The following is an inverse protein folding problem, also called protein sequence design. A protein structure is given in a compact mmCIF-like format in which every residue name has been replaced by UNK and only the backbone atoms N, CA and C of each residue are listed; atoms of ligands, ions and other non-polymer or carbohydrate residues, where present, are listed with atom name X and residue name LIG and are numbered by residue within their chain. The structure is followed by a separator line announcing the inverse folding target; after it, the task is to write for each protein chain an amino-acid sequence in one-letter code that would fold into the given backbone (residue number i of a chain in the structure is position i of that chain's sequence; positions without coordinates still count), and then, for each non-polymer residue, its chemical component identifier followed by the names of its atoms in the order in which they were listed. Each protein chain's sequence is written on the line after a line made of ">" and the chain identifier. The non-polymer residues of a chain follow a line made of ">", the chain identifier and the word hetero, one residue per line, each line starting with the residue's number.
data_IF_749404111187
#
_entry.id   IF_749404111187
#
_cell.length_a   1.000
_cell.length_b   1.000
_cell.length_c   1.000
_cell.angle_alpha   90.00
_cell.angle_beta   90.00
_cell.angle_gamma   90.00
#
_symmetry.space_group_name_H-M   'P 1'
#
loop_
_entity.id
_entity.type
_entity.pdbx_description
1 polymer ?
#
# COMPACT_ATOMS: atom_id res chain seq x y z
N UNK A 1 -15.76 11.16 18.41
CA UNK A 1 -17.38 11.76 17.98
C UNK A 1 -18.27 10.71 18.00
N UNK A 2 -19.32 11.46 18.46
CA UNK A 2 -20.77 10.37 18.29
C UNK A 2 -21.06 9.95 16.58
N UNK A 3 -22.10 9.22 16.87
CA UNK A 3 -22.47 8.53 15.10
C UNK A 3 -22.64 9.89 14.08
N UNK A 4 -23.82 10.60 15.56
CA UNK A 4 -24.39 11.46 14.71
C UNK A 4 -23.43 12.60 14.20
N UNK A 5 -22.59 12.59 15.14
CA UNK A 5 -21.61 13.61 14.53
C UNK A 5 -20.82 13.80 13.44
N UNK A 6 -20.12 11.82 13.29
CA UNK A 6 -19.45 11.82 12.05
C UNK A 6 -20.64 11.89 11.26
N UNK A 7 -21.75 11.07 11.02
CA UNK A 7 -22.48 11.12 9.71
C UNK A 7 -22.92 12.35 9.24
N UNK A 8 -23.14 13.79 10.10
CA UNK A 8 -23.43 15.07 9.74
C UNK A 8 -22.01 15.60 9.73
N UNK A 9 -20.74 14.90 9.11
CA UNK A 9 -19.10 15.25 9.01
C UNK A 9 -19.20 16.76 10.47
N UNK A 10 -20.15 17.46 11.57
CA UNK A 10 -19.87 18.65 12.06
C UNK A 10 -19.34 18.07 13.44
N UNK A 11 -18.35 18.42 14.06
CA UNK A 11 -18.13 18.34 15.56
C UNK A 11 -17.67 19.37 15.92
N UNK A 12 -18.06 19.85 17.49
CA UNK A 12 -17.42 21.49 17.69
C UNK A 12 -16.27 21.37 18.03
N UNK A 13 -15.61 20.43 18.55
CA UNK A 13 -14.17 20.16 18.55
C UNK A 13 -13.24 20.49 17.48
N UNK A 14 -13.69 20.11 16.28
CA UNK A 14 -13.38 19.21 15.28
C UNK A 14 -12.60 20.82 13.89
N UNK A 15 -13.07 21.70 14.65
CA UNK A 15 -11.79 23.09 13.78
C UNK A 15 -10.74 23.44 15.15
N UNK A 16 -11.21 23.30 16.09
CA UNK A 16 -9.68 23.85 17.10
C UNK A 16 -9.20 22.62 16.96
N UNK A 17 -9.35 21.82 17.02
CA UNK A 17 -8.47 20.56 16.67
C UNK A 17 -7.55 21.24 15.56
N UNK A 18 -8.20 21.48 14.59
CA UNK A 18 -7.82 21.31 13.26
C UNK A 18 -6.65 22.60 13.40
N UNK A 19 -7.02 23.77 13.98
CA UNK A 19 -6.13 24.82 13.77
C UNK A 19 -4.85 24.74 14.66
N UNK A 20 -5.16 23.93 15.58
CA UNK A 20 -3.95 23.86 16.61
C UNK A 20 -2.93 22.52 16.06
N UNK A 21 -4.00 21.28 14.85
CA UNK A 21 -2.69 20.80 14.14
C UNK A 21 -1.89 21.58 13.16
N UNK A 22 -2.58 21.98 12.67
CA UNK A 22 -1.85 22.92 11.53
C UNK A 22 -0.76 24.24 12.04
N UNK A 23 -0.64 24.41 13.23
CA UNK A 23 0.30 25.04 13.82
C UNK A 23 1.85 24.60 14.62
N UNK A 24 1.15 23.06 14.51
CA UNK A 24 2.51 22.12 15.19
C UNK A 24 2.78 20.91 14.39
N UNK A 25 2.77 21.50 13.15
CA UNK A 25 3.36 20.32 11.93
C UNK A 25 2.23 19.92 11.30
N UNK A 26 1.13 20.05 11.12
CA UNK A 26 0.00 19.59 10.18
C UNK A 26 0.06 18.24 9.64
N UNK A 27 0.26 17.81 10.72
CA UNK A 27 0.09 15.79 10.62
C UNK A 27 -1.63 15.66 9.89
N UNK A 28 -1.94 14.60 9.58
CA UNK A 28 -2.84 14.55 8.69
C UNK A 28 -4.16 13.99 10.04
N UNK A 29 -5.71 14.49 9.80
CA UNK A 29 -6.66 14.68 10.93
C UNK A 29 -7.24 13.50 10.44
N UNK A 30 -7.88 12.92 11.15
CA UNK A 30 -9.14 10.94 10.36
C UNK A 30 -10.27 11.45 11.03
N UNK A 31 -11.02 12.27 11.30
CA UNK A 31 -12.24 11.87 11.84
C UNK A 31 -12.99 11.11 12.08
N UNK A 32 -13.07 10.08 12.81
CA UNK A 32 -14.22 8.30 13.08
C UNK A 32 -14.95 9.00 14.40
N UNK A 33 -15.88 7.50 14.02
CA UNK A 33 -16.61 7.44 15.32
C UNK A 33 -16.33 5.86 15.81
N UNK A 34 -15.80 5.83 16.80
CA UNK A 34 -15.36 4.59 17.14
C UNK A 34 -16.78 3.46 17.82
N UNK A 35 -17.86 4.40 17.91
CA UNK A 35 -19.36 3.49 18.64
C UNK A 35 -20.12 3.28 17.12
N UNK A 36 -19.14 4.41 15.55
CA UNK A 36 -19.85 3.60 14.21
C UNK A 36 -19.29 2.15 14.08
N UNK A 37 -17.76 2.33 14.11
CA UNK A 37 -16.69 1.59 14.29
C UNK A 37 -17.15 -0.30 14.02
N UNK A 38 -16.99 0.00 15.76
CA UNK A 38 -17.83 -1.63 16.26
C UNK A 38 -19.27 -1.71 16.15
N UNK A 39 -20.41 -0.82 15.62
CA UNK A 39 -21.50 -1.37 15.60
C UNK A 39 -21.71 -2.07 14.02
N UNK A 40 -20.39 -1.33 13.05
CA UNK A 40 -20.50 -2.43 11.42
C UNK A 40 -19.89 -3.30 11.94
N UNK A 41 -18.53 -3.54 12.90
CA UNK A 41 -17.93 -4.94 12.97
C UNK A 41 -18.23 -6.19 13.46
N UNK A 42 -19.76 -5.63 14.04
CA UNK A 42 -20.47 -6.94 14.50
C UNK A 42 -21.67 -7.23 13.58
N UNK A 43 -21.29 -6.13 12.66
CA UNK A 43 -22.76 -6.78 11.63
C UNK A 43 -21.99 -7.41 10.53
N UNK A 44 -23.05 -8.41 10.03
CA UNK A 44 -22.50 -9.27 8.67
C UNK A 44 -22.23 -8.09 7.70
N UNK A 45 -21.52 -8.75 6.86
CA UNK A 45 -20.86 -8.52 5.22
C UNK A 45 -21.97 -7.46 4.56
N UNK A 46 -23.30 -8.41 3.97
CA UNK A 46 -24.29 -7.91 3.94
C UNK A 46 -25.36 -6.90 3.93
N UNK A 47 -25.23 -6.59 5.33
CA UNK A 47 -25.99 -6.15 6.81
C UNK A 47 -25.41 -4.36 6.62
N UNK A 48 -24.09 -4.82 6.72
CA UNK A 48 -22.43 -3.65 6.80
C UNK A 48 -23.30 -2.96 5.60
N UNK A 49 -22.74 -3.50 4.48
CA UNK A 49 -23.08 -2.03 3.28
C UNK A 49 -24.11 -1.98 3.11
N UNK A 50 -25.57 -1.76 3.86
CA UNK A 50 -26.94 -1.57 3.30
C UNK A 50 -26.55 -0.18 4.52
N UNK A 51 -26.25 -0.85 5.87
CA UNK A 51 -26.13 0.28 6.90
C UNK A 51 -25.47 1.36 6.52
N UNK A 52 -23.91 1.23 5.64
CA UNK A 52 -23.40 2.34 5.47
C UNK A 52 -23.89 2.75 4.41
N UNK A 53 -24.75 2.81 3.56
CA UNK A 53 -24.99 3.18 2.53
C UNK A 53 -26.45 3.79 2.92
N UNK A 54 -27.15 3.62 4.12
CA UNK A 54 -28.50 4.07 4.68
C UNK A 54 -27.89 5.20 5.48
N UNK A 55 -26.88 5.37 6.04
CA UNK A 55 -26.42 6.59 6.96
C UNK A 55 -25.30 7.44 5.94
N UNK A 56 -25.35 7.17 5.07
CA UNK A 56 -24.48 8.01 4.11
C UNK A 56 -22.73 8.03 4.47
N UNK A 57 -22.62 6.64 5.73
CA UNK A 57 -20.80 6.96 5.91
C UNK A 57 -20.18 5.55 5.40
N UNK A 58 -18.84 6.00 5.63
CA UNK A 58 -18.00 5.08 4.91
C UNK A 58 -17.30 4.18 6.22
N UNK A 59 -17.02 3.63 6.62
CA UNK A 59 -15.82 3.33 7.59
C UNK A 59 -14.18 3.48 7.51
N UNK A 60 -14.13 4.68 8.53
CA UNK A 60 -12.76 5.22 8.44
C UNK A 60 -11.44 4.89 8.54
N UNK A 61 -11.85 3.23 9.24
CA UNK A 61 -10.94 1.97 9.36
C UNK A 61 -9.64 1.85 8.18
N UNK A 62 -10.31 1.74 6.86
CA UNK A 62 -9.37 1.75 5.46
C UNK A 62 -8.26 2.51 5.65
N UNK A 63 -8.69 3.92 5.66
CA UNK A 63 -8.07 5.18 5.75
C UNK A 63 -7.04 5.44 6.75
N UNK A 64 -7.80 4.83 8.19
CA UNK A 64 -6.88 5.07 9.50
C UNK A 64 -5.39 3.99 8.85
N UNK A 65 -5.66 2.62 8.55
CA UNK A 65 -4.72 1.81 8.49
C UNK A 65 -3.57 2.14 7.21
N UNK A 66 -4.16 2.78 6.05
CA UNK A 66 -3.77 3.00 4.97
C UNK A 66 -2.73 4.23 5.39
N UNK A 67 -3.25 5.49 6.19
CA UNK A 67 -2.17 6.57 6.59
C UNK A 67 -1.46 6.34 8.16
N UNK A 68 -1.29 5.54 8.30
CA UNK A 68 -0.91 5.20 9.73
C UNK A 68 0.69 4.26 8.72
N UNK A 69 0.69 3.20 7.64
CA UNK A 69 1.13 2.71 6.93
C UNK A 69 2.09 3.41 6.20
N UNK A 70 1.41 4.76 5.97
CA UNK A 70 2.66 5.82 5.23
C UNK A 70 3.02 6.75 6.28
N UNK A 71 2.39 7.02 7.11
CA UNK A 71 3.57 7.68 8.41
C UNK A 71 4.51 6.83 8.93
N UNK A 72 4.64 6.20 9.27
CA UNK A 72 6.07 5.26 9.29
C UNK A 72 6.49 4.89 8.44
N UNK A 73 6.89 5.99 6.98
CA UNK A 73 7.30 5.45 5.72
C UNK A 73 7.30 4.09 5.38
N UNK A 74 6.42 3.54 5.71
CA UNK A 74 6.28 2.61 4.62
C UNK A 74 5.92 2.29 3.41
N UNK A 75 6.12 1.85 1.90
CA UNK A 75 5.51 1.47 0.80
C UNK A 75 5.25 -0.04 0.32
N UNK A 76 5.19 -0.30 -0.35
CA UNK A 76 5.19 -1.55 -0.80
C UNK A 76 5.31 -2.15 -2.67
N UNK A 77 5.93 -3.08 -2.94
CA UNK A 77 5.64 -3.56 -4.26
C UNK A 77 4.85 -4.79 -4.26
N UNK A 78 4.65 -5.43 -5.57
CA UNK A 78 4.19 -6.36 -5.78
C UNK A 78 4.62 -7.51 -6.67
N UNK A 79 4.89 -8.97 -6.46
CA UNK A 79 4.68 -9.71 -7.02
C UNK A 79 3.42 -10.12 -7.54
N UNK A 80 3.35 -10.45 -9.27
CA UNK A 80 2.47 -10.73 -9.43
C UNK A 80 2.17 -12.16 -10.67
N UNK A 81 1.99 -13.35 -10.46
CA UNK A 81 1.87 -14.29 -10.97
C UNK A 81 0.54 -14.37 -10.97
N UNK A 82 0.30 -16.14 -11.90
CA UNK A 82 -0.95 -16.76 -11.97
C UNK A 82 -1.37 -17.58 -10.57
N UNK A 83 -0.12 -18.18 -10.05
CA UNK A 83 -0.37 -18.34 -8.93
C UNK A 83 -0.53 -17.70 -7.37
N UNK A 84 0.31 -16.44 -7.59
CA UNK A 84 0.33 -15.75 -6.29
C UNK A 84 0.47 -14.27 -6.56
N UNK A 85 -0.85 -13.45 -6.20
CA UNK A 85 -0.65 -11.84 -5.81
C UNK A 85 -0.58 -10.98 -4.52
N UNK A 86 1.00 -10.87 -3.97
CA UNK A 86 1.65 -10.75 -3.21
C UNK A 86 2.05 -8.87 -2.77
N UNK A 87 1.54 -8.54 -1.81
CA UNK A 87 2.20 -7.15 -1.71
C UNK A 87 3.44 -7.36 -0.64
N UNK A 88 4.53 -6.56 -0.74
CA UNK A 88 5.80 -6.95 0.45
C UNK A 88 5.81 -5.36 0.28
N UNK A 89 5.98 -5.40 1.75
CA UNK A 89 6.23 -4.22 3.02
C UNK A 89 7.63 -4.13 2.64
N UNK A 90 7.83 -2.53 2.66
CA UNK A 90 9.16 -2.07 2.32
C UNK A 90 9.30 -0.51 3.16
N UNK A 91 10.64 -0.53 3.71
CA UNK A 91 10.75 0.68 3.92
C UNK A 91 10.35 2.07 2.35
N UNK A 92 9.82 2.80 2.76
CA UNK A 92 10.87 3.66 1.66
C UNK A 92 11.99 4.17 1.39
N UNK A 93 12.80 4.44 -0.13
CA UNK A 93 14.25 4.61 -0.09
C UNK A 93 15.22 3.41 0.12
N UNK A 94 14.03 2.32 -0.26
CA UNK A 94 14.61 0.52 -0.14
C UNK A 94 14.97 0.59 -1.67
N UNK A 95 16.58 -0.38 -1.62
CA UNK A 95 16.84 -0.30 -3.53
C UNK A 95 16.69 -1.88 -3.24
N UNK A 96 16.07 -1.87 -5.05
CA UNK A 96 15.59 -3.26 -5.74
C UNK A 96 16.41 -4.55 -5.05
N UNK A 97 17.98 -4.74 -5.07
CA UNK A 97 18.65 -5.65 -4.28
C UNK A 97 17.80 -6.21 -2.88
N UNK A 98 17.69 -5.14 -2.05
CA UNK A 98 17.28 -5.04 -0.51
C UNK A 98 15.80 -5.62 -0.32
N UNK A 99 15.06 -5.40 -1.47
CA UNK A 99 13.72 -5.64 -1.65
C UNK A 99 13.65 -7.14 -1.53
N UNK A 100 14.04 -7.26 -2.85
CA UNK A 100 14.24 -8.94 -3.30
C UNK A 100 14.54 -9.78 -2.06
N UNK A 101 15.80 -9.20 -1.27
CA UNK A 101 16.04 -10.26 0.13
C UNK A 101 14.75 -10.11 0.95
N UNK A 102 14.13 -9.53 0.93
CA UNK A 102 12.90 -9.45 1.77
C UNK A 102 11.49 -10.80 1.23
N UNK A 103 12.19 -11.31 0.01
CA UNK A 103 11.21 -12.28 -0.43
C UNK A 103 12.07 -13.60 0.32
N UNK A 104 13.24 -13.04 -0.43
CA UNK A 104 14.73 -15.01 -0.34
C UNK A 104 15.95 -14.04 0.17
N UNK A 105 16.23 -14.54 0.82
CA UNK A 105 18.26 -14.23 1.30
C UNK A 105 19.00 -14.27 -0.17
N UNK A 106 18.90 -15.29 -0.88
CA UNK A 106 19.04 -15.73 -2.30
C UNK A 106 19.33 -14.72 -3.37
N UNK A 107 18.16 -13.87 -3.14
CA UNK A 107 17.62 -13.01 -4.27
C UNK A 107 18.56 -11.62 -4.44
N UNK A 108 18.57 -11.66 -3.06
CA UNK A 108 19.86 -10.43 -2.87
C UNK A 108 21.14 -10.51 -3.31
N UNK A 109 21.55 -11.98 -2.55
CA UNK A 109 22.70 -12.27 -2.72
C UNK A 109 23.07 -12.86 -4.17
N UNK A 110 22.52 -12.89 -5.33
CA UNK A 110 22.19 -13.67 -6.35
C UNK A 110 21.47 -12.99 -7.51
N UNK A 111 22.05 -11.17 -6.76
CA UNK A 111 20.93 -9.88 -7.89
C UNK A 111 21.79 -9.73 -8.88
N UNK A 112 20.93 -10.03 -9.87
CA UNK A 112 21.03 -9.34 -11.32
C UNK A 112 20.55 -8.09 -11.65
N UNK A 113 18.84 -8.19 -11.86
CA UNK A 113 18.12 -7.30 -11.82
C UNK A 113 16.93 -7.35 -11.24
N UNK A 114 16.70 -6.01 -11.30
CA UNK A 114 14.64 -5.99 -11.16
C UNK A 114 13.99 -5.83 -12.96
N UNK A 115 13.02 -6.66 -12.89
CA UNK A 115 11.97 -6.05 -14.21
C UNK A 115 11.04 -5.84 -13.50
N UNK A 116 10.70 -4.55 -13.31
CA UNK A 116 9.57 -3.89 -13.13
C UNK A 116 8.54 -2.58 -13.77
N UNK A 117 7.18 -3.16 -13.92
CA UNK A 117 6.32 -2.78 -14.46
C UNK A 117 5.59 -1.99 -13.42
N UNK A 118 4.97 -0.27 -13.64
CA UNK A 118 4.44 0.24 -12.46
C UNK A 118 2.85 0.20 -12.99
N UNK A 119 2.19 0.09 -11.72
CA UNK A 119 0.68 -0.49 -11.68
C UNK A 119 0.09 0.00 -12.56
N UNK A 120 0.20 1.39 -12.53
CA UNK A 120 -0.86 2.40 -13.25
C UNK A 120 -0.56 2.02 -15.08
N UNK A 121 0.34 1.59 -15.59
CA UNK A 121 1.16 1.06 -16.66
C UNK A 121 0.38 -0.17 -17.35
N UNK A 122 0.01 -0.85 -16.10
CA UNK A 122 -0.21 -2.22 -16.03
C UNK A 122 -2.02 -2.03 -16.49
N UNK A 123 -2.40 -1.20 -15.56
CA UNK A 123 -3.92 -0.63 -15.43
C UNK A 123 -4.53 0.07 -16.51
N UNK A 124 -3.38 0.62 -17.34
CA UNK A 124 -3.64 1.29 -18.80
C UNK A 124 -3.55 0.05 -19.98
N UNK A 125 -2.54 -0.50 -19.67
CA UNK A 125 -2.73 -1.32 -21.10
C UNK A 125 -3.12 -2.62 -20.94
N UNK A 126 -3.29 -3.08 -19.79
CA UNK A 126 -4.30 -4.40 -19.30
C UNK A 126 -3.56 -5.86 -19.20
N UNK A 127 -2.48 -5.61 -19.75
CA UNK A 127 -1.75 -7.08 -20.23
C UNK A 127 -0.08 -6.37 -19.57
N UNK A 128 0.61 -7.54 -19.19
CA UNK A 128 2.04 -7.36 -19.26
C UNK A 128 2.30 -7.67 -20.20
N UNK A 129 1.87 -8.56 -21.56
CA UNK A 129 2.32 -8.52 -23.04
C UNK A 129 1.92 -6.90 -23.49
N UNK A 130 1.25 -6.06 -23.11
CA UNK A 130 0.96 -4.94 -23.33
C UNK A 130 2.30 -3.72 -23.11
N UNK A 131 2.19 -3.74 -21.87
CA UNK A 131 3.21 -2.94 -21.55
C UNK A 131 4.35 -3.10 -21.25
N UNK A 132 4.86 -4.79 -21.73
CA UNK A 132 6.37 -5.29 -22.66
C UNK A 132 6.19 -4.44 -23.88
N UNK A 133 5.67 -4.68 -24.92
CA UNK A 133 5.24 -4.22 -26.16
C UNK A 133 5.37 -2.84 -26.49
N UNK A 134 4.59 -1.26 -25.19
CA UNK A 134 4.70 -0.68 -25.24
C UNK A 134 6.00 0.16 -24.47
N UNK A 135 7.31 -0.85 -24.54
CA UNK A 135 8.46 -0.54 -24.25
C UNK A 135 8.58 -0.20 -22.74
N UNK A 136 7.43 -0.17 -21.85
CA UNK A 136 7.18 0.38 -20.22
C UNK A 136 8.18 -0.72 -19.16
N UNK A 137 7.84 -2.07 -20.06
CA UNK A 137 8.75 -2.98 -19.05
C UNK A 137 10.25 -2.60 -18.61
N UNK A 138 10.84 -2.07 -17.63
CA UNK A 138 11.92 -1.65 -17.48
C UNK A 138 12.78 -2.66 -16.55
N UNK A 139 13.99 -2.87 -17.06
CA UNK A 139 15.06 -3.76 -16.33
C UNK A 139 15.93 -2.52 -15.38
N UNK A 140 16.24 -3.23 -14.10
CA UNK A 140 16.24 -1.85 -12.85
C UNK A 140 17.67 -2.62 -12.25
N UNK A 141 18.65 -1.85 -12.04
CA UNK A 141 19.96 -2.26 -11.25
C UNK A 141 19.75 -2.12 -10.25
N UNK A 142 21.00 -2.20 -9.57
CA UNK A 142 21.11 -2.45 -7.84
C UNK A 142 20.77 -1.05 -7.41
N UNK A 143 20.97 0.10 -7.77
CA UNK A 143 20.54 1.14 -7.38
C UNK A 143 19.52 2.10 -8.01
N UNK A 144 18.55 1.13 -8.18
CA UNK A 144 17.33 1.52 -8.50
C UNK A 144 16.41 1.37 -6.92
N UNK A 145 15.99 2.11 -6.87
CA UNK A 145 14.95 2.50 -5.61
C UNK A 145 13.46 2.08 -5.72
N UNK A 146 13.09 0.99 -5.31
CA UNK A 146 11.74 0.56 -5.37
C UNK A 146 10.85 1.99 -4.82
N UNK A 147 9.51 1.65 -6.28
CA UNK A 147 8.53 2.77 -5.90
C UNK A 147 7.46 2.28 -5.39
N UNK A 148 6.68 2.72 -5.09
CA UNK A 148 4.99 2.62 -4.22
C UNK A 148 4.38 2.13 -5.08
N UNK A 149 3.64 0.97 -5.10
CA UNK A 149 3.51 0.33 -5.99
C UNK A 149 3.62 -0.30 -7.29
N UNK A 150 5.43 -0.44 -7.12
CA UNK A 150 6.02 -1.12 -8.31
C UNK A 150 5.39 -2.89 -8.17
N UNK A 151 5.16 -3.14 -9.88
CA UNK A 151 5.09 -4.73 -10.15
C UNK A 151 6.95 -5.17 -10.39
N UNK A 152 7.02 -6.04 -9.58
CA UNK A 152 8.55 -6.52 -9.51
C UNK A 152 8.88 -7.93 -9.71
N UNK A 153 9.33 -8.68 -10.98
CA UNK A 153 9.95 -9.96 -11.17
C UNK A 153 11.47 -10.11 -11.14
N UNK A 154 11.84 -10.40 -10.02
CA UNK A 154 13.80 -10.24 -9.90
C UNK A 154 13.98 -11.55 -10.68
N UNK A 155 15.24 -11.09 -11.09
CA UNK A 155 16.19 -12.02 -11.81
C UNK A 155 17.50 -12.08 -11.08
N UNK A 156 17.70 -13.36 -10.88
CA UNK A 156 18.85 -14.05 -9.72
C UNK A 156 19.61 -15.27 -10.47
N UNK A 157 20.88 -15.12 -9.71
CA UNK A 157 21.70 -16.61 -9.79
C UNK A 157 22.68 -16.54 -8.17
N UNK A 158 22.54 -17.52 -8.33
CA UNK A 158 23.31 -18.17 -7.16
C UNK A 158 23.79 -19.37 -7.23
N UNK A 159 25.28 -18.86 -8.15
CA UNK A 159 26.14 -20.34 -7.74
C UNK A 159 26.56 -20.88 -6.52
N UNK A 160 25.78 -22.18 -6.22
CA UNK A 160 26.62 -22.37 -5.64
C UNK A 160 27.58 -22.77 -4.91
N UNK A 161 28.50 -21.72 -3.72
CA UNK A 161 29.83 -21.79 -3.86
C UNK A 161 29.88 -23.59 -3.29
N UNK A 162 30.89 -24.17 -4.15
CA UNK A 162 30.95 -25.66 -3.88
C UNK A 162 31.34 -25.99 -2.78
N UNK A 163 30.55 -27.18 -2.55
CA UNK A 163 30.93 -27.79 -1.33
C UNK A 163 32.63 -28.11 -1.34
N UNK A 164 33.04 -27.39 -0.46
CA UNK A 164 34.31 -27.68 -0.12
C UNK A 164 34.54 -29.19 1.37
#
# INVERSE_FOLDING_TARGET
>A
MSEADFARKKNKFLPKIHEWVQAHGGEPIIPFSAAFENKIFEMPDDEKAKYCKEAGVISMLPKIVTTGFKAIHLIYFFTAGEDEVKCWQIRQGTKAPQAAGTIHTDFERGFICAEVMKYDELKELGTESAVKAAGKYRQQGKEYVVADGDIIYFKFNVTSSGKK
#
